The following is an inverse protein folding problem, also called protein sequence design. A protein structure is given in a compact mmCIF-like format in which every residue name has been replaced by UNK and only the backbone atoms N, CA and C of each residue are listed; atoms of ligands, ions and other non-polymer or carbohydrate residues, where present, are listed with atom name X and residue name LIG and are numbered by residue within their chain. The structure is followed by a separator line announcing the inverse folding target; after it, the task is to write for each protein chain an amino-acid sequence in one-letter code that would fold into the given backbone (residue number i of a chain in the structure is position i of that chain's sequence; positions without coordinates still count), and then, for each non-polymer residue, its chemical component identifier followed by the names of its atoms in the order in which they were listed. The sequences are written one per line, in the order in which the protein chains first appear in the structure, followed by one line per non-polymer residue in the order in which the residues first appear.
data_IF_575688840352
#
_entry.id   IF_575688840352
#
_cell.length_a   1.000
_cell.length_b   1.000
_cell.length_c   1.000
_cell.angle_alpha   90.00
_cell.angle_beta   90.00
_cell.angle_gamma   90.00
#
_symmetry.space_group_name_H-M   'P 1'
#
loop_
_entity.id
_entity.type
_entity.pdbx_description
1 polymer ?
#
# COMPACT_ATOMS: atom_id res chain seq x y z
N UNK A 1 14.24 17.63 15.37
CA UNK A 1 13.16 16.54 15.33
C UNK A 1 11.72 17.26 14.81
N UNK A 2 11.16 17.31 13.64
CA UNK A 2 10.17 18.27 13.85
C UNK A 2 9.10 17.42 13.99
N UNK A 3 8.44 17.34 14.63
CA UNK A 3 7.18 16.18 14.79
C UNK A 3 6.01 17.14 14.14
N UNK A 4 5.30 16.85 12.58
CA UNK A 4 3.69 17.00 12.60
C UNK A 4 2.94 16.21 13.02
N UNK A 5 1.94 17.10 13.45
CA UNK A 5 1.05 16.58 14.18
C UNK A 5 0.34 15.56 14.34
N UNK A 6 0.45 14.73 13.19
CA UNK A 6 -0.06 13.17 13.42
C UNK A 6 0.86 12.23 12.83
N UNK A 7 2.23 12.58 12.59
CA UNK A 7 3.28 11.71 11.53
C UNK A 7 3.36 10.73 12.10
N UNK A 8 2.34 9.69 11.44
CA UNK A 8 1.88 7.97 11.31
C UNK A 8 2.44 7.25 10.55
N UNK A 9 3.40 8.45 9.29
CA UNK A 9 3.87 7.62 8.67
C UNK A 9 5.00 6.61 8.41
N UNK A 10 5.64 6.94 9.76
CA UNK A 10 7.01 6.12 9.91
C UNK A 10 6.50 5.29 10.74
N UNK A 11 5.75 4.98 11.28
CA UNK A 11 5.32 4.29 13.11
C UNK A 11 5.98 3.02 12.97
N UNK A 12 6.24 2.28 11.88
CA UNK A 12 6.80 0.68 12.26
C UNK A 12 7.69 0.31 11.60
N UNK A 13 8.64 1.68 10.96
CA UNK A 13 9.93 1.51 10.53
C UNK A 13 10.10 0.26 9.14
N UNK A 14 10.03 0.77 7.90
CA UNK A 14 10.04 -0.13 6.66
C UNK A 14 11.04 0.69 6.47
N UNK A 15 12.27 -0.33 6.73
CA UNK A 15 13.48 0.24 6.38
C UNK A 15 14.04 0.85 4.80
N UNK A 16 14.28 2.05 4.82
CA UNK A 16 15.12 2.91 3.82
C UNK A 16 15.27 1.87 2.71
N UNK A 17 15.98 1.09 2.97
CA UNK A 17 16.94 -0.09 1.76
C UNK A 17 15.97 -1.23 1.16
N UNK A 18 14.57 -1.11 1.68
CA UNK A 18 13.99 -2.22 0.75
C UNK A 18 12.83 -1.55 -0.22
N UNK A 19 13.18 -0.01 -0.15
CA UNK A 19 12.22 0.86 -0.61
C UNK A 19 13.75 1.25 -1.90
N UNK A 20 14.54 1.55 -1.39
CA UNK A 20 15.94 1.21 -2.45
C UNK A 20 16.11 0.85 -3.34
N UNK A 21 16.26 -0.82 -2.92
CA UNK A 21 15.80 -1.96 -3.62
C UNK A 21 14.76 -2.21 -4.58
N UNK A 22 13.63 -2.25 -4.31
CA UNK A 22 12.34 -2.10 -5.18
C UNK A 22 12.97 -0.98 -6.30
N UNK A 23 13.24 0.22 -6.10
CA UNK A 23 13.64 1.23 -7.00
C UNK A 23 14.82 0.55 -7.99
N UNK A 24 16.10 0.18 -7.06
CA UNK A 24 16.54 -0.55 -7.89
C UNK A 24 16.79 -1.84 -8.77
N UNK A 25 15.97 -2.55 -8.62
CA UNK A 25 15.64 -3.81 -8.98
C UNK A 25 14.82 -3.60 -10.87
N UNK A 26 13.97 -2.16 -10.65
CA UNK A 26 13.41 -1.55 -12.19
C UNK A 26 14.80 -1.08 -12.75
N UNK A 27 15.65 -1.03 -12.62
CA UNK A 27 16.95 -0.28 -13.78
C UNK A 27 18.01 -1.51 -13.97
N UNK A 28 17.66 -2.68 -13.95
CA UNK A 28 18.55 -3.79 -14.66
C UNK A 28 17.67 -4.28 -15.54
N UNK A 29 16.65 -4.18 -15.90
CA UNK A 29 16.57 -4.87 -17.80
C UNK A 29 17.46 -4.70 -18.62
N UNK A 30 18.57 -5.96 -18.44
CA UNK A 30 19.24 -5.92 -19.35
C UNK A 30 18.46 -5.97 -20.69
N UNK A 31 19.07 -5.60 -21.95
CA UNK A 31 18.47 -5.53 -23.59
C UNK A 31 19.07 -6.68 -23.83
N UNK A 32 17.78 -7.75 -23.42
CA UNK A 32 17.97 -9.12 -24.57
C UNK A 32 17.68 -8.87 -25.51
N UNK A 33 18.67 -9.09 -26.51
CA UNK A 33 17.98 -8.77 -27.79
C UNK A 33 18.20 -9.86 -28.90
N UNK A 34 16.70 -10.35 -29.77
CA UNK A 34 17.34 -11.22 -30.70
C UNK A 34 16.03 -12.40 -30.67
N UNK A 35 15.66 -13.17 -29.14
CA UNK A 35 14.78 -14.02 -29.45
C UNK A 35 13.24 -13.79 -28.51
N UNK A 36 12.73 -12.57 -29.13
CA UNK A 36 11.42 -12.47 -28.60
C UNK A 36 9.92 -12.73 -29.59
N UNK A 37 10.83 -12.78 -30.98
CA UNK A 37 10.01 -12.61 -31.98
C UNK A 37 8.52 -14.11 -31.92
N UNK A 38 8.24 -14.57 -31.03
CA UNK A 38 7.99 -15.93 -31.44
C UNK A 38 6.81 -16.06 -30.42
N UNK A 39 6.88 -15.99 -29.60
CA UNK A 39 5.50 -15.66 -28.52
C UNK A 39 4.75 -14.63 -28.03
N UNK A 40 3.83 -14.26 -28.26
CA UNK A 40 2.60 -13.33 -27.82
C UNK A 40 2.09 -13.86 -26.51
N UNK A 41 2.57 -13.83 -25.99
CA UNK A 41 2.16 -14.20 -24.28
C UNK A 41 2.67 -13.25 -23.53
N UNK A 42 2.17 -11.97 -23.64
CA UNK A 42 2.25 -10.81 -22.42
C UNK A 42 2.35 -11.49 -21.48
N UNK A 43 3.92 -11.52 -20.54
CA UNK A 43 4.02 -11.61 -19.21
C UNK A 43 4.62 -10.35 -18.21
N UNK A 44 4.72 -9.39 -20.04
CA UNK A 44 5.89 -7.81 -19.34
C UNK A 44 5.19 -6.65 -19.50
N UNK A 45 5.19 -5.73 -18.71
CA UNK A 45 4.77 -4.43 -19.26
C UNK A 45 6.21 -3.58 -20.31
N UNK A 46 4.64 -2.72 -21.24
CA UNK A 46 5.77 -2.25 -21.55
C UNK A 46 6.14 -0.60 -21.24
N UNK A 47 6.99 -0.14 -21.76
CA UNK A 47 7.56 1.09 -20.58
C UNK A 47 6.75 2.32 -20.44
N UNK A 48 6.15 2.01 -21.51
CA UNK A 48 5.04 2.99 -20.88
C UNK A 48 3.63 2.70 -19.97
N UNK A 49 3.70 1.82 -19.73
CA UNK A 49 2.42 0.71 -18.84
C UNK A 49 3.85 0.61 -17.62
N UNK A 50 5.53 0.34 -17.49
CA UNK A 50 6.14 0.60 -16.42
C UNK A 50 5.92 2.09 -15.85
N UNK A 51 6.24 2.92 -16.84
CA UNK A 51 6.00 4.39 -16.51
C UNK A 51 4.98 4.95 -15.48
N UNK A 52 3.96 4.20 -16.61
CA UNK A 52 2.50 4.76 -15.16
C UNK A 52 2.48 3.79 -14.29
N UNK A 53 2.40 2.61 -14.06
CA UNK A 53 2.65 1.89 -12.91
C UNK A 53 3.74 2.60 -11.98
N UNK A 54 5.10 2.75 -12.25
CA UNK A 54 5.73 3.46 -11.24
C UNK A 54 5.44 4.74 -11.11
N UNK A 55 4.97 5.54 -11.52
CA UNK A 55 4.29 6.60 -11.28
C UNK A 55 3.42 6.64 -10.06
N UNK A 56 2.13 5.83 -10.00
CA UNK A 56 1.49 5.69 -9.40
C UNK A 56 1.36 4.96 -8.19
N UNK A 57 2.67 3.66 -8.31
CA UNK A 57 3.01 3.40 -7.08
C UNK A 57 3.83 4.16 -6.17
N UNK A 58 4.76 5.24 -6.61
CA UNK A 58 5.79 6.43 -6.03
C UNK A 58 4.73 7.48 -5.34
N UNK A 59 3.24 7.62 -6.20
CA UNK A 59 2.03 8.78 -5.84
C UNK A 59 1.76 8.20 -4.53
N UNK A 60 0.98 6.81 -4.26
CA UNK A 60 0.25 6.07 -3.73
C UNK A 60 1.00 5.40 -2.41
N UNK A 61 1.89 5.56 -2.41
CA UNK A 61 2.87 4.71 -1.61
C UNK A 61 2.45 2.87 -2.02
N UNK A 62 1.94 2.25 -2.97
CA UNK A 62 1.64 1.46 -3.75
C UNK A 62 -0.16 0.89 -2.70
N UNK A 63 -0.60 2.18 -2.82
CA UNK A 63 -2.36 2.17 -1.84
C UNK A 63 -2.98 2.12 -2.75
N UNK A 64 -2.92 2.79 -3.74
CA UNK A 64 -3.62 3.35 -5.63
C UNK A 64 -3.03 2.71 -6.44
N UNK A 65 -2.99 2.07 -7.23
CA UNK A 65 -2.53 1.35 -8.05
C UNK A 65 -3.66 0.33 -9.13
N UNK A 66 -3.34 1.14 -11.11
CA UNK A 66 -4.39 0.32 -11.52
C UNK A 66 -4.13 -1.11 -11.86
N UNK A 67 -4.51 -1.77 -12.28
CA UNK A 67 -4.89 -3.21 -13.04
C UNK A 67 -4.39 -2.89 -14.12
N UNK A 68 -3.27 -4.17 -14.50
CA UNK A 68 -2.54 -3.89 -16.15
C UNK A 68 -3.12 -5.02 -16.50
N UNK A 69 -3.67 -4.99 -17.75
CA UNK A 69 -4.38 -6.41 -17.95
C UNK A 69 -3.27 -6.91 -19.20
N UNK A 70 -3.32 -8.01 -18.57
CA UNK A 70 -2.50 -9.06 -19.25
C UNK A 70 -1.39 -9.02 -19.30
N UNK A 71 -0.99 -8.68 -17.81
CA UNK A 71 0.33 -8.50 -17.53
C UNK A 71 0.54 -9.16 -16.04
N UNK A 72 1.80 -9.80 -16.25
CA UNK A 72 1.81 -10.61 -14.96
C UNK A 72 3.61 -10.92 -14.24
N UNK A 73 4.09 -8.97 -13.76
CA UNK A 73 5.52 -9.19 -13.11
C UNK A 73 5.59 -9.74 -12.12
N UNK A 74 6.32 -10.43 -11.68
CA UNK A 74 6.84 -10.92 -10.11
C UNK A 74 7.52 -9.46 -9.63
N UNK A 75 6.64 -9.45 -8.31
CA UNK A 75 6.85 -8.54 -7.14
C UNK A 75 5.76 -7.30 -8.12
N UNK A 76 5.28 -7.79 -8.57
CA UNK A 76 4.05 -6.04 -9.18
C UNK A 76 3.23 -6.23 -7.97
N UNK A 77 2.87 -4.75 -7.33
CA UNK A 77 1.41 -4.49 -6.84
C UNK A 77 0.30 -4.25 -7.70
N UNK A 78 -1.00 -5.10 -7.21
CA UNK A 78 -1.82 -5.24 -7.78
C UNK A 78 -3.49 -4.86 -6.99
N UNK A 79 -4.23 -4.49 -7.54
CA UNK A 79 -5.65 -4.68 -6.80
C UNK A 79 -6.01 -6.19 -6.12
N UNK A 80 -6.62 -6.60 -5.15
CA UNK A 80 -7.16 -7.43 -5.14
C UNK A 80 -8.80 -7.44 -4.89
N UNK A 81 -8.93 -8.36 -5.44
CA UNK A 81 -10.73 -8.68 -5.32
C UNK A 81 -11.70 -8.99 -3.57
N UNK A 82 -11.59 -7.92 -3.29
CA UNK A 82 -11.69 -8.01 -1.83
C UNK A 82 -13.01 -8.69 -1.48
N UNK A 83 -14.08 -8.78 -2.20
CA UNK A 83 -15.28 -10.01 -2.30
C UNK A 83 -15.08 -11.22 -2.24
N UNK A 84 -13.39 -11.76 -2.74
CA UNK A 84 -13.43 -13.48 -2.69
C UNK A 84 -12.72 -13.07 -1.28
N UNK A 85 -12.72 -12.42 -0.36
CA UNK A 85 -11.68 -12.62 0.88
C UNK A 85 -11.72 -11.17 2.16
N UNK A 86 -12.81 -10.99 1.89
CA UNK A 86 -13.40 -10.18 2.60
C UNK A 86 -13.15 -9.93 4.20
N UNK A 87 -13.32 -11.35 5.18
CA UNK A 87 -13.04 -11.49 6.06
C UNK A 87 -11.50 -11.72 6.58
N UNK A 88 -10.61 -12.29 5.89
CA UNK A 88 -9.27 -11.89 5.67
C UNK A 88 -8.80 -10.44 5.89
N UNK A 89 -9.37 -9.72 5.13
CA UNK A 89 -8.96 -8.13 4.43
C UNK A 89 -9.31 -7.52 6.35
N UNK A 90 -10.53 -7.86 6.42
CA UNK A 90 -11.03 -7.24 7.73
C UNK A 90 -10.10 -7.82 8.78
N UNK A 91 -9.27 -9.05 8.92
CA UNK A 91 -9.02 -9.39 10.32
C UNK A 91 -7.36 -8.65 9.81
N UNK A 92 -6.66 -8.23 8.56
CA UNK A 92 -5.80 -7.90 8.85
C UNK A 92 -5.70 -6.28 8.59
N UNK A 93 -7.08 -5.76 8.51
CA UNK A 93 -7.47 -4.50 9.44
C UNK A 93 -7.18 -4.22 10.30
N UNK A 94 -8.20 -5.30 11.27
CA UNK A 94 -7.95 -5.39 13.01
C UNK A 94 -6.19 -5.88 13.44
N UNK A 95 -5.60 -6.19 12.69
CA UNK A 95 -4.15 -6.52 13.39
C UNK A 95 -3.60 -5.19 13.36
N UNK A 96 -3.65 -4.47 12.49
CA UNK A 96 -3.44 -3.30 12.43
C UNK A 96 -3.61 -1.92 13.07
N UNK A 97 -4.97 -2.04 13.26
CA UNK A 97 -5.56 -1.17 13.91
C UNK A 97 -5.54 -1.60 16.22
N UNK A 98 -5.60 -3.10 16.41
CA UNK A 98 -5.06 -3.90 17.92
C UNK A 98 -3.66 -3.12 17.64
N UNK A 99 -2.69 -3.37 17.34
CA UNK A 99 -1.22 -2.50 16.98
C UNK A 99 -0.80 -1.38 17.53
N UNK A 100 -1.87 -0.44 16.28
CA UNK A 100 -1.74 1.07 16.81
C UNK A 100 -2.44 1.29 17.65
N UNK A 101 -3.90 0.86 18.69
CA UNK A 101 -4.30 0.91 19.82
C UNK A 101 -3.20 0.06 21.21
N UNK A 102 -2.18 -0.72 20.87
CA UNK A 102 -1.47 -1.24 21.90
C UNK A 102 -0.57 -0.17 22.30
N UNK A 103 -0.14 0.44 20.75
CA UNK A 103 1.22 1.25 20.92
C UNK A 103 0.85 2.66 21.29
N UNK A 104 -0.14 3.49 21.47
CA UNK A 104 -0.52 4.43 21.36
C UNK A 104 -1.86 4.78 22.60
N UNK A 105 -1.75 3.56 23.71
CA UNK A 105 -2.89 3.22 24.62
C UNK A 105 -2.94 4.43 25.48
N UNK A 106 -1.58 4.61 25.90
CA UNK A 106 -1.09 6.21 27.10
C UNK A 106 -1.73 7.22 26.81
N UNK A 107 -1.77 7.50 25.10
CA UNK A 107 -2.66 9.07 24.24
C UNK A 107 -4.07 8.59 23.93
N UNK A 108 -4.45 8.00 24.37
CA UNK A 108 -6.25 7.41 24.78
C UNK A 108 -6.40 7.58 22.97
N UNK A 109 -5.81 6.82 22.02
CA UNK A 109 -5.90 6.88 21.01
C UNK A 109 -6.48 5.20 20.84
N UNK A 110 -7.62 5.07 20.39
CA UNK A 110 -8.46 3.95 20.16
C UNK A 110 -9.54 4.20 18.91
N UNK A 111 -9.02 3.23 18.27
CA UNK A 111 -9.86 2.72 17.09
C UNK A 111 -10.63 1.94 16.58
N UNK A 112 -12.02 1.52 16.48
CA UNK A 112 -12.54 0.69 16.18
C UNK A 112 -12.88 0.37 14.56
N UNK A 113 -12.83 -0.90 14.26
CA UNK A 113 -13.00 -1.05 12.58
C UNK A 113 -14.37 -0.63 12.06
N UNK A 114 -14.32 -0.24 10.70
CA UNK A 114 -15.77 -0.10 10.15
C UNK A 114 -15.76 -0.46 9.27
N UNK A 115 -15.24 -0.81 8.03
CA UNK A 115 -15.07 -1.70 6.40
C UNK A 115 -13.76 -1.66 5.81
N UNK A 116 -13.35 -2.39 5.11
CA UNK A 116 -12.46 -2.41 4.28
C UNK A 116 -13.06 -1.77 2.97
N UNK A 117 -12.17 -0.32 2.50
CA UNK A 117 -12.65 0.50 1.03
C UNK A 117 -11.84 -0.33 -0.08
N UNK A 118 -10.28 -0.79 -0.27
CA UNK A 118 -9.62 -0.89 -1.20
C UNK A 118 -8.38 -1.84 -0.60
N UNK A 119 -7.81 -2.51 -1.70
CA UNK A 119 -6.94 -3.62 -1.22
C UNK A 119 -5.65 -3.94 -2.28
N UNK A 120 -4.39 -3.92 -2.40
CA UNK A 120 -3.62 -4.02 -2.91
C UNK A 120 -2.75 -5.43 -2.49
N UNK A 121 -2.32 -6.55 -3.66
CA UNK A 121 -1.47 -7.20 -2.68
C UNK A 121 0.06 -6.90 -3.65
N UNK A 122 0.61 -7.61 -2.99
CA UNK A 122 2.57 -8.31 -3.93
C UNK A 122 2.80 -9.24 -2.78
N UNK A 123 3.71 -9.89 -4.22
CA UNK A 123 4.53 -10.78 -3.31
C UNK A 123 5.58 -10.68 -2.83
N UNK A 124 5.97 -10.91 -1.82
CA UNK A 124 6.98 -10.11 -0.98
C UNK A 124 7.32 -11.01 0.08
N UNK A 125 7.84 -12.19 0.11
CA UNK A 125 8.54 -13.55 1.44
C UNK A 125 7.22 -13.89 1.99
N UNK A 126 6.24 -14.20 1.07
CA UNK A 126 4.74 -14.03 1.92
C UNK A 126 3.84 -13.43 0.85
N UNK A 127 2.92 -12.61 1.36
CA UNK A 127 1.93 -11.65 0.53
C UNK A 127 1.99 -9.89 1.47
N UNK A 128 2.49 -9.13 0.85
CA UNK A 128 2.15 -7.86 1.62
C UNK A 128 0.79 -7.30 0.88
N UNK A 129 -0.38 -7.06 1.87
CA UNK A 129 -1.37 -6.37 1.50
C UNK A 129 -1.17 -4.66 1.96
N UNK A 130 -1.74 -3.82 1.05
CA UNK A 130 -1.99 -2.17 1.28
C UNK A 130 -3.22 -2.32 1.44
N UNK A 131 -3.67 -1.93 2.65
CA UNK A 131 -5.21 -1.56 2.92
C UNK A 131 -5.67 -0.48 3.35
N UNK A 132 -6.67 0.02 2.43
CA UNK A 132 -7.02 0.99 3.13
C UNK A 132 -9.05 0.61 3.49
N UNK A 133 -8.95 1.34 4.53
CA UNK A 133 -10.49 1.45 5.57
C UNK A 133 -10.41 2.06 6.52
N UNK A 134 -11.76 1.66 6.73
CA UNK A 134 -12.27 3.30 7.64
C UNK A 134 -12.36 2.42 8.88
N UNK A 135 -12.12 3.47 10.10
CA UNK A 135 -12.24 3.01 11.13
C UNK A 135 -12.68 4.59 12.36
N UNK A 136 -13.51 4.39 13.55
CA UNK A 136 -13.71 5.18 14.42
C UNK A 136 -12.66 5.57 15.36
N UNK A 137 -12.48 6.96 15.38
CA UNK A 137 -11.47 7.15 16.22
C UNK A 137 -12.35 7.35 17.65
N UNK A 138 -12.33 6.91 18.44
CA UNK A 138 -12.84 6.60 19.68
C UNK A 138 -11.74 7.71 20.55
N UNK A 139 -10.85 7.99 20.51
CA UNK A 139 -9.92 9.03 21.05
C UNK A 139 -10.62 10.61 20.56
N UNK A 140 -11.14 10.63 19.63
CA UNK A 140 -11.76 11.99 18.71
C UNK A 140 -13.19 12.12 18.40
N UNK A 141 -14.01 11.74 19.41
CA UNK A 141 -15.50 11.79 19.72
C UNK A 141 -16.18 10.74 18.83
N UNK A 142 -15.42 9.63 18.30
CA UNK A 142 -16.11 8.96 17.37
C UNK A 142 -15.74 9.13 15.21
N UNK A 143 -15.24 10.25 15.38
CA UNK A 143 -15.28 10.43 14.15
C UNK A 143 -14.83 9.36 12.89
N UNK A 144 -15.44 9.56 11.97
CA UNK A 144 -15.06 7.89 11.13
C UNK A 144 -14.18 8.48 9.93
N UNK A 145 -12.57 8.04 10.13
CA UNK A 145 -11.09 8.51 8.96
C UNK A 145 -10.87 7.33 8.25
N UNK A 146 -10.47 7.52 7.54
CA UNK A 146 -9.86 6.67 6.67
C UNK A 146 -8.86 6.28 6.52
N UNK A 147 -8.41 5.03 6.83
CA UNK A 147 -6.75 4.60 7.32
C UNK A 147 -5.95 3.77 6.16
N UNK A 148 -4.96 3.79 6.30
CA UNK A 148 -3.87 2.92 5.33
C UNK A 148 -3.10 2.22 6.33
N UNK A 149 -3.14 0.85 5.86
CA UNK A 149 -2.11 0.24 6.38
C UNK A 149 -1.40 -0.91 5.51
N UNK A 150 0.14 -1.40 6.17
CA UNK A 150 0.79 -2.31 4.97
C UNK A 150 0.76 -4.09 6.42
N UNK A 151 0.25 -4.78 5.51
CA UNK A 151 0.33 -6.11 6.72
C UNK A 151 1.01 -6.93 5.85
N UNK A 152 2.05 -7.74 6.89
CA UNK A 152 3.06 -8.57 6.17
C UNK A 152 2.11 -10.35 6.40
N UNK A 153 1.30 -10.99 5.39
CA UNK A 153 0.88 -12.17 5.31
C UNK A 153 2.56 -12.95 5.46
N UNK A 154 3.83 -13.11 6.12
CA UNK A 154 4.71 -14.19 5.77
C UNK A 154 4.77 -15.76 6.52
N UNK A 155 5.57 -16.32 6.20
CA UNK A 155 5.67 -17.35 6.51
C UNK A 155 5.91 -17.45 7.71
N UNK A 156 4.33 -17.91 8.62
CA UNK A 156 4.33 -18.55 10.07
C UNK A 156 3.87 -16.81 10.88
N UNK A 157 3.65 -16.08 10.57
CA UNK A 157 3.42 -14.77 11.22
C UNK A 157 3.06 -13.67 10.22
N UNK A 158 1.47 -12.93 10.72
CA UNK A 158 0.87 -11.95 10.53
C UNK A 158 1.66 -10.92 10.89
N UNK A 159 1.72 -9.64 10.29
CA UNK A 159 2.67 -8.38 11.21
C UNK A 159 2.08 -7.22 10.33
N UNK A 160 1.68 -6.51 11.21
CA UNK A 160 1.42 -4.81 10.89
C UNK A 160 2.73 -4.33 10.48
N UNK A 161 2.98 -3.79 9.34
CA UNK A 161 4.17 -3.01 8.91
C UNK A 161 4.21 -1.93 8.74
N UNK A 162 2.90 -1.04 8.28
CA UNK A 162 2.68 0.35 8.59
C UNK A 162 1.12 0.61 8.73
N UNK A 163 1.12 1.99 9.45
CA UNK A 163 -0.27 2.20 9.75
C UNK A 163 -0.09 4.02 9.52
N UNK A 164 -0.64 4.74 8.63
CA UNK A 164 -0.94 6.03 8.57
C UNK A 164 -2.85 6.31 8.31
N UNK A 165 -3.25 7.81 8.93
CA UNK A 165 -4.09 8.57 7.96
C UNK A 165 -4.33 8.25 6.55
N UNK A 166 -5.02 8.30 6.07
CA UNK A 166 -4.62 8.85 4.40
C UNK A 166 -4.75 10.04 4.14
N UNK A 167 -3.41 10.44 3.39
CA UNK A 167 -3.45 12.02 3.24
C UNK A 167 -4.67 12.27 2.01
N UNK A 168 -5.22 13.54 2.48
CA UNK A 168 -6.03 14.03 1.92
C UNK A 168 -5.50 13.95 -0.15
N UNK A 169 -6.58 13.91 -0.61
CA UNK A 169 -6.30 13.96 -2.10
C UNK A 169 -6.10 15.79 -2.51
N UNK A 170 -4.72 15.79 -2.49
CA UNK A 170 -3.98 16.84 -2.88
C UNK A 170 -5.40 18.23 -3.54
N UNK A 171 -5.88 18.93 -3.30
CA UNK A 171 -6.56 19.79 -4.19
C UNK A 171 -6.24 19.87 -5.69
N UNK A 172 -6.72 19.21 -6.72
CA UNK A 172 -6.45 19.66 -8.10
C UNK A 172 -6.85 20.53 -8.55
N UNK A 173 -5.55 21.51 -8.83
CA UNK A 173 -5.75 22.33 -9.89
C UNK A 173 -6.42 23.83 -9.42
N UNK A 174 -5.96 24.52 -8.77
CA UNK A 174 -5.90 25.83 -8.62
C UNK A 174 -4.98 27.06 -8.91
N UNK A 175 -3.87 26.45 -10.16
CA UNK A 175 -2.88 27.62 -10.36
C UNK A 175 -4.23 28.63 -10.66
N UNK A 176 -4.66 29.52 -9.92
CA UNK A 176 -5.48 31.30 -10.05
C UNK A 176 -4.30 32.18 -10.34
N UNK A 177 -3.82 32.02 -11.39
CA UNK A 177 -2.70 33.61 -11.70
C UNK A 177 -3.12 34.82 -10.70
N UNK A 178 -2.20 35.34 -10.25
CA UNK A 178 -2.88 36.78 -10.12
C UNK A 178 -1.06 37.39 -10.43
#
# INVERSE_FOLDING_TARGET
METDEMGLVELFGYDKLERELILRQNNYSSPSTLFDAINDDRDEMTPEEEYSYSEQVLKSDGFDVSDIPGVSCFHQIQPCNIAYDYDMYRRYSQLAIDEYNRRFKDANAELEFVKVLMVMGQAANGIRYYITFMAKDLGNGGEIKTYQAVVLDGIGSKTAKSFRLKPPEDERGETCCI
#
